data_IF_485619732284
#
_entry.id   IF_485619732284
#
_cell.length_a   1.000
_cell.length_b   1.000
_cell.length_c   1.000
_cell.angle_alpha   90.00
_cell.angle_beta   90.00
_cell.angle_gamma   90.00
#
_symmetry.space_group_name_H-M   'P 1'
#
loop_
_entity.id
_entity.type
_entity.pdbx_description
1 polymer ?
#
# COMPACT_ATOMS: atom_id res chain seq x y z
N UNK A 1 16.73 -23.73 0.30
CA UNK A 1 17.07 -25.02 -0.08
C UNK A 1 16.27 -25.91 -0.83
N UNK A 2 15.04 -25.39 -0.11
CA UNK A 2 14.36 -27.00 -0.49
C UNK A 2 13.11 -26.42 -1.39
N UNK A 3 13.13 -24.86 -1.64
CA UNK A 3 12.39 -24.34 -3.22
C UNK A 3 13.18 -24.47 -3.99
N UNK A 4 14.32 -24.44 -4.17
CA UNK A 4 15.77 -24.50 -5.38
C UNK A 4 15.65 -25.70 -5.15
N UNK A 5 15.29 -26.70 -4.64
CA UNK A 5 15.09 -27.86 -5.43
C UNK A 5 14.04 -28.57 -6.01
N UNK A 6 12.96 -27.79 -5.52
CA UNK A 6 11.72 -27.95 -6.44
C UNK A 6 11.76 -26.94 -7.21
N UNK A 7 12.36 -25.95 -7.97
CA UNK A 7 12.22 -25.06 -8.89
C UNK A 7 13.22 -25.38 -9.71
N UNK A 8 14.30 -25.82 -9.18
CA UNK A 8 15.38 -25.98 -10.08
C UNK A 8 16.44 -24.85 -10.47
N UNK A 9 15.97 -24.21 -9.93
CA UNK A 9 16.65 -22.99 -10.39
C UNK A 9 17.41 -21.99 -8.87
N UNK A 10 18.14 -21.30 -8.71
CA UNK A 10 18.75 -20.47 -7.80
C UNK A 10 17.87 -19.40 -7.27
N UNK A 11 17.45 -19.51 -6.30
CA UNK A 11 17.03 -18.11 -6.05
C UNK A 11 17.68 -17.56 -4.95
N UNK A 12 17.62 -15.81 -5.24
CA UNK A 12 18.63 -14.72 -5.03
C UNK A 12 17.74 -13.88 -4.55
N UNK A 13 16.49 -13.48 -5.29
CA UNK A 13 15.92 -12.61 -4.41
C UNK A 13 14.12 -12.51 -3.96
N UNK A 14 13.57 -12.07 -3.29
CA UNK A 14 12.14 -12.59 -2.73
C UNK A 14 11.55 -11.55 -2.74
N UNK A 15 10.02 -11.65 -2.75
CA UNK A 15 9.17 -10.41 -2.39
C UNK A 15 8.53 -10.82 -0.70
N UNK A 16 8.38 -9.80 -0.12
CA UNK A 16 7.63 -10.28 1.48
C UNK A 16 7.07 -9.31 1.59
N UNK A 17 6.06 -10.08 2.55
CA UNK A 17 5.08 -9.32 2.70
C UNK A 17 5.03 -8.94 4.12
N UNK A 18 4.65 -7.24 4.68
CA UNK A 18 4.79 -6.86 6.08
C UNK A 18 3.88 -6.65 6.64
N UNK A 19 3.80 -7.00 7.78
CA UNK A 19 2.23 -7.20 8.77
C UNK A 19 3.15 -6.60 10.29
N UNK A 20 2.20 -6.37 10.70
CA UNK A 20 2.69 -6.28 12.43
C UNK A 20 1.79 -5.37 13.04
N UNK A 21 1.79 -5.40 14.37
CA UNK A 21 1.21 -4.96 15.39
C UNK A 21 1.03 -3.05 15.38
N UNK A 22 2.79 -2.92 14.78
CA UNK A 22 3.16 -1.67 15.03
C UNK A 22 2.89 -0.46 13.62
N UNK A 23 1.68 -0.88 13.03
CA UNK A 23 1.83 -0.76 11.21
C UNK A 23 0.77 0.51 12.02
N UNK A 24 1.56 1.69 10.87
CA UNK A 24 0.33 3.18 11.25
C UNK A 24 -0.17 3.58 9.92
N UNK A 25 -1.57 4.26 9.88
CA UNK A 25 -2.04 4.42 8.79
C UNK A 25 -2.02 5.99 8.53
N UNK A 26 -1.86 6.57 7.82
CA UNK A 26 -2.29 7.75 7.38
C UNK A 26 -3.46 8.33 6.33
N UNK A 27 -4.42 8.87 6.19
CA UNK A 27 -5.27 8.98 4.96
C UNK A 27 -5.05 11.12 4.73
N UNK A 28 -4.79 10.98 3.70
CA UNK A 28 -4.61 12.08 3.13
C UNK A 28 -5.74 12.19 1.93
N UNK A 29 -5.76 13.71 1.95
CA UNK A 29 -6.59 13.92 0.50
C UNK A 29 -5.39 15.48 -0.31
N UNK A 30 -5.11 14.78 -1.49
CA UNK A 30 -4.40 15.80 -2.31
C UNK A 30 -5.06 16.03 -3.82
N UNK A 31 -4.77 16.88 -4.35
CA UNK A 31 -5.32 17.62 -5.86
C UNK A 31 -4.20 17.90 -6.44
N UNK A 32 -4.23 18.03 -7.84
CA UNK A 32 -3.51 18.64 -9.04
C UNK A 32 -4.04 19.71 -9.38
N UNK A 33 -3.82 20.79 -9.95
CA UNK A 33 -4.79 21.54 -11.30
C UNK A 33 -3.86 21.63 -12.16
N UNK A 34 -4.74 21.58 -13.49
CA UNK A 34 -3.98 21.87 -14.86
C UNK A 34 -3.87 23.26 -14.85
N UNK A 35 -3.08 24.14 -15.96
CA UNK A 35 -3.25 25.41 -16.35
C UNK A 35 -4.02 25.70 -17.47
N UNK A 36 -4.55 24.43 -18.23
CA UNK A 36 -5.89 24.34 -19.11
C UNK A 36 -6.09 22.77 -18.91
N UNK A 37 -7.39 22.47 -19.44
CA UNK A 37 -7.95 20.94 -19.73
C UNK A 37 -7.09 20.64 -19.95
N UNK A 38 -6.30 19.54 -19.74
CA UNK A 38 -5.47 17.84 -20.31
C UNK A 38 -6.28 17.14 -20.07
N UNK A 39 -5.35 15.85 -21.27
CA UNK A 39 -5.95 14.76 -20.92
C UNK A 39 -5.04 14.24 -19.57
N UNK A 40 -5.48 13.28 -18.87
CA UNK A 40 -4.86 12.83 -17.47
C UNK A 40 -4.06 11.41 -17.81
N UNK A 41 -2.54 11.88 -18.02
CA UNK A 41 -1.90 10.63 -17.99
C UNK A 41 -1.43 9.96 -16.75
N UNK A 42 -0.91 8.17 -17.22
CA UNK A 42 -0.17 7.87 -16.04
C UNK A 42 0.86 8.38 -15.27
N UNK A 43 1.64 9.49 -15.84
CA UNK A 43 2.75 9.52 -15.25
C UNK A 43 2.23 10.62 -14.10
N UNK A 44 1.04 11.70 -14.50
CA UNK A 44 0.18 12.91 -14.09
C UNK A 44 -0.42 11.85 -12.62
N UNK A 45 -1.43 10.74 -12.91
CA UNK A 45 -1.53 9.51 -11.62
C UNK A 45 -0.34 9.85 -10.82
N UNK A 46 0.61 8.72 -11.76
CA UNK A 46 1.98 9.05 -10.31
C UNK A 46 2.42 10.14 -9.81
N UNK A 47 2.55 11.02 -10.15
CA UNK A 47 2.83 12.57 -9.60
C UNK A 47 1.93 12.55 -8.23
N UNK A 48 0.50 12.34 -8.93
CA UNK A 48 -0.81 12.60 -7.35
C UNK A 48 -0.66 11.45 -6.41
N UNK A 49 -0.01 10.52 -6.55
CA UNK A 49 0.39 9.43 -5.09
C UNK A 49 1.21 9.35 -4.63
N UNK A 50 2.40 10.93 -5.31
CA UNK A 50 3.74 11.21 -4.60
C UNK A 50 3.15 12.49 -3.91
N UNK A 51 2.17 13.39 -4.07
CA UNK A 51 1.77 14.18 -3.47
C UNK A 51 1.43 13.85 -2.44
N UNK A 52 0.36 12.64 -2.30
CA UNK A 52 -0.53 12.40 -1.38
C UNK A 52 0.59 11.60 -0.30
N UNK A 53 1.46 10.97 -0.57
CA UNK A 53 2.59 10.54 0.03
C UNK A 53 3.36 11.40 0.90
N UNK A 54 3.51 12.03 0.09
CA UNK A 54 4.21 13.29 0.96
C UNK A 54 3.78 14.03 1.77
N UNK A 55 2.40 14.20 1.75
CA UNK A 55 1.13 14.94 1.94
C UNK A 55 0.93 13.56 3.68
N UNK A 56 1.50 12.84 3.60
CA UNK A 56 1.05 11.77 4.66
C UNK A 56 2.21 11.55 5.82
N UNK A 57 3.36 11.69 5.13
CA UNK A 57 4.79 11.71 5.81
C UNK A 57 4.82 12.76 6.85
N UNK A 58 4.22 13.97 5.91
CA UNK A 58 4.08 15.30 6.91
C UNK A 58 3.26 15.58 7.88
N UNK A 59 2.41 15.15 8.03
CA UNK A 59 1.13 14.58 8.49
C UNK A 59 1.98 13.91 9.50
N UNK A 60 2.42 12.29 9.68
CA UNK A 60 2.49 11.22 10.25
C UNK A 60 3.62 12.37 10.77
N UNK A 61 4.37 12.92 10.95
CA UNK A 61 5.81 13.52 11.69
C UNK A 61 4.99 14.77 12.47
N UNK A 62 3.68 15.22 12.12
CA UNK A 62 3.26 15.97 13.16
C UNK A 62 2.07 15.58 14.46
N UNK A 63 1.95 14.00 14.56
CA UNK A 63 1.34 13.37 15.27
C UNK A 63 2.13 12.56 16.13
N UNK A 64 3.39 12.28 15.50
CA UNK A 64 4.12 11.07 15.93
C UNK A 64 5.55 11.72 16.92
N UNK A 65 6.26 10.63 17.42
CA UNK A 65 6.93 11.66 18.13
C UNK A 65 8.21 11.06 17.46
N UNK A 66 9.35 12.15 16.78
CA UNK A 66 10.40 12.17 16.05
C UNK A 66 11.43 11.17 16.38
N UNK A 67 11.16 10.74 17.44
CA UNK A 67 12.64 9.58 18.20
C UNK A 67 12.85 8.96 17.22
N UNK A 68 11.79 8.30 16.73
CA UNK A 68 11.73 6.94 16.09
C UNK A 68 11.16 7.49 14.59
N UNK A 69 12.46 6.22 13.78
CA UNK A 69 12.08 6.32 12.04
C UNK A 69 11.06 5.66 11.84
N UNK A 70 10.52 5.64 10.70
CA UNK A 70 9.47 5.06 10.05
C UNK A 70 9.54 5.55 8.69
N UNK A 71 9.43 4.24 8.20
CA UNK A 71 9.27 4.30 6.46
C UNK A 71 8.07 3.85 6.07
N UNK A 72 7.65 4.02 4.57
CA UNK A 72 6.66 3.93 3.85
C UNK A 72 6.80 2.87 3.44
N UNK A 73 5.56 1.57 3.52
CA UNK A 73 5.70 0.56 3.38
C UNK A 73 4.62 0.36 2.25
N UNK A 74 3.50 1.12 1.83
CA UNK A 74 3.29 1.10 1.14
C UNK A 74 1.80 2.19 1.37
N UNK A 75 1.17 2.06 -0.21
CA UNK A 75 0.05 2.90 -0.26
C UNK A 75 -1.36 2.00 -1.00
N UNK A 76 -2.55 2.96 -0.89
CA UNK A 76 -3.55 2.32 -2.05
C UNK A 76 -4.81 3.77 -1.81
N UNK A 77 -4.68 3.88 -2.88
CA UNK A 77 -5.86 5.37 -3.71
C UNK A 77 -7.58 4.42 -2.84
N UNK A 78 -7.90 5.30 -2.47
CA UNK A 78 -9.09 4.80 -1.38
C UNK A 78 -10.71 5.82 -2.62
N UNK A 79 -10.15 7.12 -3.21
CA UNK A 79 -11.17 7.43 -4.13
C UNK A 79 -10.02 8.36 -5.15
N UNK A 80 -10.62 8.26 -6.45
CA UNK A 80 -10.46 9.31 -7.42
C UNK A 80 -10.99 10.65 -7.61
N UNK A 81 -11.01 11.22 -7.57
CA UNK A 81 -11.66 12.77 -8.23
C UNK A 81 -11.33 13.32 -9.50
N UNK A 82 -12.31 13.50 -10.15
CA UNK A 82 -11.98 14.43 -11.43
C UNK A 82 -12.80 15.51 -11.90
N UNK A 83 -12.34 16.97 -11.41
CA UNK A 83 -12.60 17.44 -11.49
C UNK A 83 -14.01 17.89 -10.42
N UNK A 84 -13.63 17.63 -9.35
CA UNK A 84 -14.33 17.21 -7.79
C UNK A 84 -15.51 16.07 -8.07
N UNK A 85 -15.50 15.04 -8.83
CA UNK A 85 -16.26 14.11 -8.79
C UNK A 85 -15.99 13.33 -8.58
N UNK A 86 -16.30 11.96 -8.10
CA UNK A 86 -15.69 10.92 -7.58
C UNK A 86 -15.74 9.82 -9.10
N UNK A 87 -14.08 9.34 -9.50
CA UNK A 87 -14.08 8.57 -10.68
C UNK A 87 -13.63 7.16 -10.15
N UNK A 88 -13.56 6.37 -10.73
CA UNK A 88 -12.91 4.94 -10.60
C UNK A 88 -11.46 4.86 -11.24
N UNK A 89 -11.13 5.44 -12.30
CA UNK A 89 -10.08 6.00 -12.75
C UNK A 89 -9.94 7.18 -13.31
N UNK A 90 -8.59 7.50 -13.59
CA UNK A 90 -8.35 8.83 -13.97
C UNK A 90 -8.02 9.16 -15.16
N UNK A 91 -7.07 8.09 -15.65
CA UNK A 91 -6.14 7.99 -17.01
C UNK A 91 -7.30 8.32 -18.32
N UNK A 92 -6.83 8.81 -19.61
CA UNK A 92 -7.14 9.22 -20.44
C UNK A 92 -8.73 10.16 -20.55
N UNK A 93 -8.90 10.37 -19.31
CA UNK A 93 -10.09 11.44 -18.77
C UNK A 93 -9.58 12.82 -19.55
N UNK A 94 -10.43 13.93 -19.73
CA UNK A 94 -10.01 15.30 -19.63
C UNK A 94 -10.07 15.75 -18.37
N UNK A 95 -9.86 16.81 -18.00
CA UNK A 95 -9.77 17.17 -16.63
C UNK A 95 -8.61 18.66 -16.29
N UNK A 96 -9.71 19.85 -15.90
CA UNK A 96 -8.88 20.82 -15.01
C UNK A 96 -8.51 20.50 -13.56
N UNK A 97 -8.68 19.78 -12.84
CA UNK A 97 -8.25 19.58 -12.12
C UNK A 97 -8.42 17.79 -11.54
N UNK A 98 -7.41 17.27 -11.30
CA UNK A 98 -7.09 15.62 -10.72
C UNK A 98 -7.54 15.63 -9.28
N UNK A 99 -7.72 14.61 -8.34
CA UNK A 99 -7.61 14.28 -6.74
C UNK A 99 -7.66 12.92 -6.27
N UNK A 100 -7.20 12.80 -5.26
CA UNK A 100 -7.15 11.41 -4.43
C UNK A 100 -7.45 11.50 -2.74
N UNK A 101 -8.02 10.65 -2.58
CA UNK A 101 -7.72 10.32 -1.45
C UNK A 101 -6.74 9.18 -1.47
N UNK A 102 -5.54 9.12 -0.39
CA UNK A 102 -4.87 7.65 -0.27
C UNK A 102 -4.54 7.50 1.12
N UNK A 103 -4.55 6.03 0.95
CA UNK A 103 -3.96 5.86 2.56
C UNK A 103 -2.48 5.19 2.61
N UNK A 104 -1.46 5.57 3.04
CA UNK A 104 -0.41 5.91 3.15
C UNK A 104 0.20 4.48 4.89
N UNK A 105 1.05 3.98 4.40
CA UNK A 105 0.82 2.92 5.76
C UNK A 105 2.46 3.29 5.91
N UNK A 106 2.67 3.05 7.08
CA UNK A 106 4.29 3.34 8.12
C UNK A 106 4.26 1.93 8.74
N UNK A 107 5.60 1.72 8.79
CA UNK A 107 6.33 0.83 9.49
C UNK A 107 7.73 1.16 10.58
N UNK A 108 8.16 1.17 11.59
CA UNK A 108 9.07 1.70 12.40
C UNK A 108 10.12 0.85 11.69
N UNK A 109 11.64 1.67 11.02
CA UNK A 109 12.77 1.42 10.53
C UNK A 109 13.52 -0.20 11.38
N UNK A 110 13.46 -0.35 13.01
CA UNK A 110 13.81 -1.50 13.26
C UNK A 110 13.09 -2.58 12.62
N UNK A 111 11.73 -2.95 12.32
CA UNK A 111 11.06 -3.88 12.14
C UNK A 111 11.64 -3.51 10.61
N UNK A 112 11.55 -2.89 9.69
CA UNK A 112 12.03 -3.12 8.51
C UNK A 112 13.51 -3.33 8.07
N UNK A 113 14.22 -3.04 8.93
CA UNK A 113 15.54 -3.60 9.16
C UNK A 113 15.76 -5.15 9.50
N UNK A 114 15.24 -5.13 10.52
CA UNK A 114 14.86 -6.64 11.38
C UNK A 114 14.29 -7.45 9.51
N UNK A 115 13.31 -7.12 8.80
CA UNK A 115 12.70 -8.30 7.76
C UNK A 115 14.35 -8.46 6.76
N UNK A 116 14.66 -7.07 6.74
CA UNK A 116 15.73 -7.42 5.55
C UNK A 116 16.80 -8.23 6.16
N UNK A 117 17.16 -7.84 7.20
CA UNK A 117 18.48 -8.62 8.11
C UNK A 117 17.96 -9.98 8.15
N UNK A 118 17.12 -10.69 8.20
CA UNK A 118 16.37 -12.16 8.33
C UNK A 118 16.56 -12.75 6.87
N UNK A 119 16.29 -11.86 5.64
CA UNK A 119 16.40 -12.08 4.85
C UNK A 119 18.02 -12.34 4.01
N UNK A 120 18.74 -11.15 4.94
CA UNK A 120 20.24 -11.65 4.09
C UNK A 120 20.92 -12.53 5.10
N UNK A 121 20.56 -12.76 6.06
CA UNK A 121 20.88 -13.69 7.09
C UNK A 121 20.48 -15.99 6.45
N UNK A 122 19.38 -15.44 5.41
CA UNK A 122 19.43 -16.58 4.06
C UNK A 122 19.96 -17.08 2.96
N UNK A 123 20.72 -15.25 2.75
CA UNK A 123 22.12 -15.21 1.80
C UNK A 123 20.51 -14.75 0.19
N UNK A 124 19.93 -14.28 0.71
CA UNK A 124 18.96 -13.82 0.01
C UNK A 124 18.74 -12.42 0.13
N UNK A 125 18.53 -11.86 -1.10
CA UNK A 125 17.97 -10.25 -1.48
C UNK A 125 16.57 -9.83 -1.42
N UNK A 126 16.01 -8.45 -0.77
CA UNK A 126 14.38 -8.20 -1.25
C UNK A 126 14.52 -7.66 -2.39
N UNK A 127 14.11 -8.01 -2.96
CA UNK A 127 13.40 -7.52 -4.17
C UNK A 127 12.44 -6.63 -3.85
N UNK A 128 10.78 -6.87 -3.75
CA UNK A 128 10.36 -6.10 -3.08
C UNK A 128 9.71 -6.51 -1.67
N UNK A 129 8.96 -5.13 -1.13
CA UNK A 129 8.08 -5.23 -0.11
C UNK A 129 6.84 -4.56 -0.26
N UNK A 130 5.52 -5.71 0.24
CA UNK A 130 4.26 -5.22 0.49
C UNK A 130 3.41 -5.38 1.83
N UNK A 131 2.35 -4.93 1.72
CA UNK A 131 2.13 -5.25 2.92
C UNK A 131 1.12 -6.42 2.92
N UNK A 132 1.17 -7.14 3.98
CA UNK A 132 0.22 -8.55 3.93
C UNK A 132 -0.74 -8.43 3.37
N UNK A 133 -1.88 -7.50 4.27
CA UNK A 133 -3.25 -7.34 3.11
C UNK A 133 -3.27 -7.07 1.60
N UNK A 134 -2.44 -6.22 1.23
CA UNK A 134 -2.58 -6.62 -0.05
C UNK A 134 -2.31 -7.57 -0.66
N UNK A 135 -0.71 -8.41 -0.35
CA UNK A 135 -0.74 -9.59 -0.63
C UNK A 135 -1.68 -10.76 -0.44
N UNK A 136 -2.53 -10.85 0.25
CA UNK A 136 -3.72 -11.95 0.68
C UNK A 136 -4.86 -11.54 0.09
N UNK A 137 -5.07 -9.61 -0.35
CA UNK A 137 -6.20 -10.22 -1.04
C UNK A 137 -5.65 -10.17 -2.43
N UNK A 138 -4.32 -10.49 -3.56
CA UNK A 138 -4.08 -10.97 -4.43
C UNK A 138 -4.39 -12.06 -4.67
N UNK A 139 -4.07 -12.79 -3.26
CA UNK A 139 -3.69 -14.18 -3.49
C UNK A 139 -5.57 -14.80 -3.31
N UNK A 140 -5.96 -14.40 -2.40
CA UNK A 140 -7.39 -15.33 -1.65
C UNK A 140 -8.54 -14.69 -2.52
N UNK A 141 -8.10 -13.54 -2.99
CA UNK A 141 -10.17 -12.75 -4.19
C UNK A 141 -9.35 -12.82 -5.44
N UNK A 142 -10.41 -13.69 -5.97
CA UNK A 142 -10.52 -13.62 -7.45
C UNK A 142 -10.57 -12.21 -8.01
N UNK A 143 -9.90 -12.37 -9.22
CA UNK A 143 -9.85 -10.76 -9.92
C UNK A 143 -11.33 -10.05 -10.36
N UNK A 144 -11.99 -10.79 -10.97
CA UNK A 144 -13.32 -10.55 -10.80
C UNK A 144 -14.25 -10.21 -9.60
N UNK A 145 -13.92 -10.69 -8.43
CA UNK A 145 -14.13 -10.02 -7.04
C UNK A 145 -13.80 -8.81 -6.50
N UNK A 146 -12.64 -8.63 -6.96
CA UNK A 146 -11.77 -7.46 -6.03
C UNK A 146 -12.29 -5.86 -6.54
N UNK A 147 -13.03 -5.98 -7.38
CA UNK A 147 -14.16 -4.39 -7.71
C UNK A 147 -14.84 -4.07 -6.69
N UNK A 148 -15.42 -5.65 -5.55
CA UNK A 148 -16.47 -5.16 -5.15
C UNK A 148 -15.97 -4.95 -3.19
N UNK A 149 -17.20 -4.40 -2.51
CA UNK A 149 -17.09 -4.51 -1.08
C UNK A 149 -16.70 -6.05 -0.67
N UNK A 150 -15.67 -5.48 0.19
CA UNK A 150 -15.33 -6.97 0.61
C UNK A 150 -14.36 -6.66 2.21
N UNK A 151 -14.48 -7.80 2.76
CA UNK A 151 -13.95 -7.83 4.07
C UNK A 151 -12.64 -9.19 4.22
N UNK A 152 -11.85 -9.05 4.20
CA UNK A 152 -10.85 -10.24 4.10
C UNK A 152 -10.64 -10.28 5.54
N UNK A 153 -10.75 -10.95 6.26
CA UNK A 153 -10.26 -11.86 7.54
C UNK A 153 -9.11 -12.40 7.29
N UNK A 154 -7.96 -12.77 8.02
CA UNK A 154 -7.25 -13.62 7.78
C UNK A 154 -7.12 -14.20 9.47
N UNK A 155 -7.10 -15.25 9.43
CA UNK A 155 -7.51 -15.95 11.40
C UNK A 155 -6.14 -16.89 11.64
N UNK A 156 -4.82 -16.27 11.90
CA UNK A 156 -3.88 -16.41 12.19
C UNK A 156 -3.40 -17.40 13.35
N UNK A 157 -2.56 -18.18 14.32
CA UNK A 157 -2.64 -18.62 15.47
C UNK A 157 -2.56 -17.46 16.54
N UNK A 158 -2.22 -16.45 16.56
CA UNK A 158 -2.09 -15.32 17.41
C UNK A 158 -2.74 -13.99 17.48
N UNK A 159 -3.12 -13.69 15.92
CA UNK A 159 -3.73 -13.26 15.47
C UNK A 159 -4.76 -12.80 14.18
N UNK A 160 -5.96 -12.02 14.27
CA UNK A 160 -6.46 -11.92 12.93
C UNK A 160 -7.06 -10.39 12.32
N UNK A 161 -6.31 -10.45 11.00
CA UNK A 161 -6.17 -9.29 10.61
C UNK A 161 -6.95 -9.34 9.42
N UNK A 162 -7.83 -7.55 9.40
CA UNK A 162 -8.87 -7.71 8.62
C UNK A 162 -8.47 -6.44 7.50
N UNK A 163 -8.80 -6.91 6.40
CA UNK A 163 -8.87 -5.44 5.26
C UNK A 163 -10.35 -5.58 4.85
N UNK A 164 -10.52 -4.19 4.53
CA UNK A 164 -11.69 -4.09 3.85
C UNK A 164 -11.69 -3.04 2.94
N UNK A 165 -12.42 -3.74 1.93
CA UNK A 165 -12.19 -3.17 0.17
C UNK A 165 -13.68 -2.24 0.09
N UNK A 166 -13.28 -1.31 -1.29
CA UNK A 166 -14.20 -0.82 -1.51
C UNK A 166 -13.83 -0.26 -3.40
N UNK A 167 -14.29 -0.41 -3.99
CA UNK A 167 -14.09 -0.78 -5.73
C UNK A 167 -12.56 -0.83 -5.94
N UNK A 168 -12.55 -1.85 -5.27
CA UNK A 168 -11.13 -2.56 -5.95
C UNK A 168 -9.50 -1.63 -5.03
N UNK A 169 -10.13 -0.97 -3.67
CA UNK A 169 -8.98 -0.12 -3.07
C UNK A 169 -9.38 -0.65 -1.63
N UNK A 170 -8.20 -0.65 -0.87
CA UNK A 170 -8.50 -0.84 0.77
C UNK A 170 -8.81 0.28 1.13
N UNK A 171 -9.48 0.05 2.20
CA UNK A 171 -10.18 1.45 2.62
C UNK A 171 -9.92 1.57 4.15
N UNK A 172 -9.44 0.37 4.60
CA UNK A 172 -8.98 -0.05 6.01
C UNK A 172 -8.75 -1.03 5.95
N UNK A 173 -7.76 -1.16 7.33
CA UNK A 173 -7.47 -2.74 7.93
C UNK A 173 -6.96 -2.73 8.93
N UNK A 174 -6.83 -3.62 9.99
CA UNK A 174 -6.61 -3.97 11.58
C UNK A 174 -5.76 -5.05 11.91
N UNK A 175 -6.02 -5.17 12.87
CA UNK A 175 -5.00 -6.66 13.31
C UNK A 175 -5.73 -6.48 14.79
N UNK A 176 -6.04 -8.02 15.16
CA UNK A 176 -7.19 -8.49 16.57
C UNK A 176 -6.27 -9.72 17.19
N UNK A 177 -5.70 -9.20 18.36
CA UNK A 177 -4.64 -9.69 18.90
C UNK A 177 -5.67 -11.43 19.75
N UNK A 178 -4.97 -12.27 19.92
CA UNK A 178 -6.17 -13.22 20.77
C UNK A 178 -5.11 -14.23 21.13
#
# INVERSE_FOLDING_TARGET
>A
DELEKQTGQPLEEVCIAAAGRVLKTVTTHVEYEYAQESVVTGEDVHTLDLLGIEKAQEAFKEVNDTSYKFYCVGYSTVKFFLNDEVFISLEGHKANKIGEDIIVTFLPEDVVDGLYAAVGQAGLSVANMTLEPIAAINVAIPENYRMLNIALVDVGAGTSDISITRDGSIIAYGMIPH
#
